data_IF_676231776679
#
_entry.id   IF_676231776679
#
_cell.length_a   1.000
_cell.length_b   1.000
_cell.length_c   1.000
_cell.angle_alpha   90.00
_cell.angle_beta   90.00
_cell.angle_gamma   90.00
#
_symmetry.space_group_name_H-M   'P 1'
#
loop_
_entity.id
_entity.type
_entity.pdbx_description
1 polymer ?
#
# COMPACT_ATOMS: atom_id res chain seq x y z
N UNK A 1 0.29 -11.86 -28.06
CA UNK A 1 0.82 -11.82 -26.64
C UNK A 1 0.41 -13.18 -25.75
N UNK A 2 1.05 -13.88 -25.77
CA UNK A 2 0.19 -15.20 -24.90
C UNK A 2 -0.11 -14.13 -23.43
N UNK A 3 -1.36 -14.35 -23.04
CA UNK A 3 -1.84 -13.96 -21.98
C UNK A 3 -1.55 -15.06 -20.23
N UNK A 4 0.15 -14.36 -20.02
CA UNK A 4 0.68 -14.76 -18.77
C UNK A 4 0.83 -14.24 -17.76
N UNK A 5 0.05 -14.73 -16.31
CA UNK A 5 0.03 -13.68 -15.46
C UNK A 5 1.54 -14.12 -14.73
N UNK A 6 2.52 -13.33 -14.33
CA UNK A 6 3.59 -13.15 -13.93
C UNK A 6 3.93 -13.44 -12.63
N UNK A 7 3.06 -12.69 -11.56
CA UNK A 7 2.99 -12.03 -10.17
C UNK A 7 1.88 -11.38 -9.60
N UNK A 8 1.69 -11.24 -8.86
CA UNK A 8 0.15 -10.68 -8.00
C UNK A 8 1.12 -9.82 -6.78
N UNK A 9 0.80 -8.54 -7.24
CA UNK A 9 1.95 -7.65 -6.25
C UNK A 9 0.03 -6.84 -5.35
N UNK A 10 0.82 -6.44 -3.69
CA UNK A 10 -0.23 -6.10 -3.45
C UNK A 10 0.56 -4.91 -2.74
N UNK A 11 -0.55 -3.85 -2.42
CA UNK A 11 -0.33 -2.90 -0.96
C UNK A 11 -0.91 -3.40 0.08
N UNK A 12 -0.39 -3.10 1.53
CA UNK A 12 -0.67 -3.13 2.51
C UNK A 12 -1.70 -2.56 3.20
N UNK A 13 -1.54 -1.76 3.72
CA UNK A 13 -2.36 -0.64 4.39
C UNK A 13 -3.63 -0.42 3.37
N UNK A 14 -5.17 -0.48 3.68
CA UNK A 14 -6.43 0.09 3.52
C UNK A 14 -6.44 -0.97 1.90
N UNK A 15 -5.62 -1.97 1.56
CA UNK A 15 -5.93 -2.88 0.83
C UNK A 15 -6.12 -4.54 1.12
N UNK A 16 -4.81 -4.98 1.92
CA UNK A 16 -4.40 -6.17 2.74
C UNK A 16 -5.50 -5.88 4.12
N UNK A 17 -4.99 -4.96 4.68
CA UNK A 17 -5.33 -4.31 6.37
C UNK A 17 -5.86 -3.38 6.15
N UNK A 18 -6.99 -3.18 7.17
CA UNK A 18 -7.38 -1.95 7.35
C UNK A 18 -7.07 -1.68 8.64
N UNK A 19 -5.78 -0.68 8.51
CA UNK A 19 -4.81 -0.05 9.55
C UNK A 19 -5.31 1.45 10.13
N UNK A 20 -6.29 2.06 9.33
CA UNK A 20 -7.05 3.33 9.92
C UNK A 20 -6.96 3.29 11.30
N UNK A 21 -7.61 3.20 12.23
CA UNK A 21 -7.97 2.91 13.38
C UNK A 21 -6.32 2.86 14.01
N UNK A 22 -5.22 2.09 14.16
CA UNK A 22 -3.99 1.77 14.43
C UNK A 22 -3.68 3.34 14.05
N UNK A 23 -3.17 3.54 12.99
CA UNK A 23 -2.56 4.79 12.71
C UNK A 23 -2.80 6.00 13.19
N UNK A 24 -4.28 6.41 13.62
CA UNK A 24 -4.99 7.38 13.32
C UNK A 24 -4.20 7.34 15.27
N UNK A 25 -4.26 6.16 16.42
CA UNK A 25 -3.77 6.13 17.50
C UNK A 25 -1.87 6.33 17.77
N UNK A 26 -1.41 5.78 16.51
CA UNK A 26 -0.22 6.05 16.68
C UNK A 26 0.02 6.98 16.04
N UNK A 27 -0.39 8.34 15.43
CA UNK A 27 -0.64 9.42 15.18
C UNK A 27 -0.59 9.95 16.47
N UNK A 28 -1.85 10.09 17.02
CA UNK A 28 -2.22 10.92 18.29
C UNK A 28 -1.24 10.69 19.34
N UNK A 29 -0.61 9.53 19.66
CA UNK A 29 0.48 8.86 20.37
C UNK A 29 1.90 10.03 19.95
N UNK A 30 2.31 9.84 19.04
CA UNK A 30 3.34 10.33 18.72
C UNK A 30 3.26 12.15 18.59
N UNK A 31 2.36 12.54 18.14
CA UNK A 31 1.86 13.80 17.98
C UNK A 31 1.87 14.82 19.41
N UNK A 32 1.40 13.96 20.08
CA UNK A 32 0.94 14.34 21.81
C UNK A 32 2.79 14.29 22.36
N UNK A 33 3.43 13.53 21.76
CA UNK A 33 4.97 13.45 22.11
C UNK A 33 5.66 15.01 22.01
N UNK A 34 5.66 15.11 20.37
CA UNK A 34 6.28 15.53 19.63
C UNK A 34 6.12 17.27 19.85
N UNK A 35 4.35 17.26 19.73
CA UNK A 35 4.17 18.88 20.34
C UNK A 35 3.27 19.68 21.31
N UNK A 36 3.26 18.02 22.29
CA UNK A 36 2.37 18.52 23.83
C UNK A 36 1.03 17.69 23.45
N UNK A 37 0.36 18.18 24.93
CA UNK A 37 -1.12 17.31 25.33
C UNK A 37 -2.16 17.94 24.30
N UNK A 38 -1.88 19.87 23.71
CA UNK A 38 -2.83 20.74 23.35
C UNK A 38 -3.20 20.10 21.94
N UNK A 39 -1.82 19.71 21.21
CA UNK A 39 -2.32 18.94 19.74
C UNK A 39 -3.29 17.80 19.45
N UNK A 40 -3.74 16.83 20.79
CA UNK A 40 -4.66 16.47 20.48
C UNK A 40 -6.42 17.26 20.42
N UNK A 41 -6.47 18.33 20.47
CA UNK A 41 -7.40 18.97 20.47
C UNK A 41 -8.18 19.71 18.94
N UNK A 42 -6.86 19.14 18.02
CA UNK A 42 -6.90 19.18 16.61
C UNK A 42 -8.35 18.44 16.00
N UNK A 43 -9.07 19.55 14.93
CA UNK A 43 -10.28 18.63 14.61
C UNK A 43 -9.98 17.33 13.91
N UNK A 44 -8.90 17.14 13.04
CA UNK A 44 -8.49 15.94 12.82
C UNK A 44 -8.21 14.51 13.45
N UNK A 45 -7.64 14.71 14.85
CA UNK A 45 -7.45 14.22 15.82
C UNK A 45 -8.69 13.60 16.50
N UNK A 46 -10.10 14.15 16.44
CA UNK A 46 -11.07 13.90 17.25
C UNK A 46 -11.90 13.33 16.16
N UNK A 47 -11.71 12.93 14.58
CA UNK A 47 -12.12 12.13 14.36
C UNK A 47 -11.91 11.13 13.43
N UNK A 48 -11.82 10.05 13.37
CA UNK A 48 -11.08 8.94 12.55
C UNK A 48 -11.60 8.98 11.32
N UNK A 49 -12.83 9.42 10.82
CA UNK A 49 -13.37 9.53 9.96
C UNK A 49 -12.63 10.74 8.58
N UNK A 50 -12.81 11.80 9.28
CA UNK A 50 -11.67 13.17 8.85
C UNK A 50 -10.38 12.97 8.84
N UNK A 51 -9.71 12.48 9.94
CA UNK A 51 -8.60 11.82 9.46
C UNK A 51 -8.26 10.63 8.53
N UNK A 52 -8.70 9.99 8.09
CA UNK A 52 -8.57 8.94 6.95
C UNK A 52 -8.96 9.92 5.69
N UNK A 53 -9.73 10.70 5.66
CA UNK A 53 -9.96 11.25 4.49
C UNK A 53 -9.24 12.08 4.14
N UNK A 54 -8.31 12.74 4.95
CA UNK A 54 -7.45 14.00 4.55
C UNK A 54 -6.20 12.73 4.36
N UNK A 55 -6.00 11.65 4.64
CA UNK A 55 -4.66 11.27 4.43
C UNK A 55 -4.58 10.29 2.62
N UNK A 56 -6.53 10.04 2.37
CA UNK A 56 -6.36 10.09 1.22
C UNK A 56 -6.13 11.75 -0.43
N UNK A 57 -5.95 12.43 0.49
CA UNK A 57 -6.10 13.51 -0.09
C UNK A 57 -4.36 14.18 -0.32
N UNK A 58 -3.52 13.28 0.19
CA UNK A 58 -1.81 13.36 0.33
C UNK A 58 -1.66 12.65 -0.41
N UNK A 59 -0.23 12.55 -1.41
CA UNK A 59 0.37 11.31 -1.94
C UNK A 59 1.34 10.63 -1.00
N UNK A 60 1.81 11.22 0.23
CA UNK A 60 2.51 10.49 1.11
C UNK A 60 2.32 11.02 2.31
N UNK A 61 2.75 9.86 3.59
CA UNK A 61 2.53 10.63 4.96
C UNK A 61 3.44 11.94 5.37
N UNK A 62 4.47 11.97 4.65
CA UNK A 62 5.19 13.48 4.80
C UNK A 62 4.38 14.75 4.40
N UNK A 63 3.52 14.72 3.04
CA UNK A 63 2.41 15.66 3.01
C UNK A 63 1.60 16.11 3.91
N UNK A 64 0.91 14.83 4.23
CA UNK A 64 -0.28 14.52 5.13
C UNK A 64 0.44 15.55 6.52
N UNK A 65 1.38 14.98 7.43
CA UNK A 65 1.82 15.81 8.21
C UNK A 65 2.56 17.39 8.44
N UNK A 66 2.84 17.80 6.77
CA UNK A 66 3.21 19.06 6.15
C UNK A 66 1.79 19.78 6.24
N UNK A 67 0.95 19.05 5.28
CA UNK A 67 0.19 20.27 4.82
C UNK A 67 -1.39 20.24 6.01
N UNK A 68 -1.39 19.11 7.01
CA UNK A 68 -2.26 19.44 8.15
C UNK A 68 -1.79 20.04 9.06
N UNK A 69 -0.67 19.62 9.88
CA UNK A 69 -0.31 20.23 11.09
C UNK A 69 0.52 21.11 10.99
N UNK A 70 1.19 21.75 9.65
CA UNK A 70 2.13 22.48 9.09
C UNK A 70 3.52 22.49 9.82
N UNK A 71 3.60 20.83 10.02
CA UNK A 71 5.30 20.49 10.61
C UNK A 71 6.07 21.04 9.63
N UNK A 72 7.58 21.42 10.23
CA UNK A 72 8.90 21.51 9.32
C UNK A 72 9.63 20.30 9.24
N UNK A 73 10.54 20.05 8.22
CA UNK A 73 11.17 18.54 7.89
C UNK A 73 11.53 18.01 9.23
N UNK A 74 12.60 18.56 9.86
CA UNK A 74 13.01 18.20 11.45
C UNK A 74 12.14 17.43 11.88
N UNK A 75 10.51 18.10 12.48
CA UNK A 75 9.72 17.10 12.94
C UNK A 75 8.86 15.59 12.41
N UNK A 76 8.61 15.95 11.15
CA UNK A 76 8.89 15.10 10.40
C UNK A 76 9.57 13.79 10.25
N UNK A 77 10.82 14.16 10.06
CA UNK A 77 11.90 13.16 10.38
C UNK A 77 11.43 12.35 11.58
N UNK A 78 11.23 13.15 12.71
CA UNK A 78 11.28 12.58 14.28
C UNK A 78 10.20 11.95 14.10
N UNK A 79 9.14 11.93 13.39
CA UNK A 79 7.53 11.12 13.28
C UNK A 79 7.79 10.11 12.75
N UNK A 80 8.88 10.21 11.72
CA UNK A 80 9.35 8.98 10.62
C UNK A 80 9.86 8.15 11.80
N UNK A 81 10.97 8.72 12.33
CA UNK A 81 11.84 7.56 13.31
C UNK A 81 10.70 6.62 14.46
N UNK A 82 10.05 7.66 14.91
CA UNK A 82 8.69 6.86 16.05
C UNK A 82 8.00 5.69 15.27
N UNK A 83 7.79 5.73 14.44
CA UNK A 83 6.94 5.37 13.52
C UNK A 83 6.49 3.72 14.23
N UNK A 84 7.49 3.47 13.20
CA UNK A 84 7.86 1.81 13.46
C UNK A 84 7.79 1.39 15.14
N UNK A 85 8.28 2.07 16.09
CA UNK A 85 8.12 1.32 17.46
C UNK A 85 6.44 1.59 17.89
N UNK A 86 6.14 2.99 17.79
CA UNK A 86 4.69 3.38 17.94
C UNK A 86 3.65 2.37 17.49
N UNK A 87 4.01 1.90 16.32
CA UNK A 87 3.13 0.96 15.24
C UNK A 87 3.28 -0.36 16.02
N UNK A 88 4.75 -0.92 16.35
CA UNK A 88 4.50 -2.34 16.93
C UNK A 88 3.86 -2.21 18.76
N UNK A 89 4.36 -0.75 18.82
CA UNK A 89 3.54 -0.87 20.64
C UNK A 89 2.07 -1.03 20.74
N UNK A 90 1.74 -0.46 19.32
CA UNK A 90 -0.12 -0.16 19.31
C UNK A 90 -0.99 -1.79 19.62
N UNK A 91 -1.77 -1.78 20.39
CA UNK A 91 -2.63 -3.02 20.42
C UNK A 91 -3.81 -2.55 19.52
N UNK A 92 -4.53 -1.85 19.01
CA UNK A 92 -5.28 -1.45 18.43
C UNK A 92 -5.04 -2.68 17.20
N UNK A 93 -6.75 -3.22 16.90
CA UNK A 93 -6.83 -4.47 15.78
C UNK A 93 -6.68 -3.77 14.50
N UNK A 94 -5.72 -4.47 13.69
CA UNK A 94 -5.48 -4.36 12.32
C UNK A 94 -5.93 -4.99 11.93
N UNK A 95 -7.28 -5.75 11.18
CA UNK A 95 -7.89 -6.90 10.76
C UNK A 95 -7.75 -6.88 9.36
N UNK A 96 -7.76 -8.19 8.57
CA UNK A 96 -7.42 -8.11 7.50
C UNK A 96 -8.70 -7.84 6.75
N UNK A 97 -8.32 -7.49 5.70
CA UNK A 97 -10.08 -6.82 4.95
C UNK A 97 -10.79 -7.82 4.67
N UNK A 98 -11.79 -8.16 4.92
CA UNK A 98 -12.77 -9.78 4.73
C UNK A 98 -13.03 -9.78 3.08
N UNK A 99 -12.57 -10.93 3.14
CA UNK A 99 -12.51 -11.61 1.74
C UNK A 99 -11.05 -11.52 1.00
N UNK A 100 -10.28 -11.19 1.46
CA UNK A 100 -8.61 -10.78 1.24
C UNK A 100 -8.16 -11.83 1.50
N UNK A 101 -7.99 -12.53 2.21
CA UNK A 101 -7.37 -13.78 2.80
C UNK A 101 -7.51 -15.11 1.78
N UNK A 102 -9.07 -15.19 1.75
CA UNK A 102 -9.10 -16.03 0.90
C UNK A 102 -8.72 -15.95 -0.47
N UNK A 103 -8.83 -14.84 -1.44
CA UNK A 103 -8.34 -14.27 -2.55
C UNK A 103 -6.59 -14.61 -2.66
N UNK A 104 -5.57 -14.19 -1.49
CA UNK A 104 -4.37 -14.42 -1.99
C UNK A 104 -4.24 -16.17 -1.40
N UNK A 105 -4.85 -16.72 -0.95
CA UNK A 105 -4.94 -18.59 -1.15
C UNK A 105 -5.31 -19.28 -2.51
N UNK A 106 -6.62 -18.30 -3.26
CA UNK A 106 -6.87 -19.02 -4.22
C UNK A 106 -6.13 -18.36 -5.54
N UNK A 107 -4.94 -17.56 -5.10
CA UNK A 107 -3.80 -16.94 -6.24
C UNK A 107 -2.83 -17.69 -5.92
N UNK A 108 -2.89 -18.91 -5.15
CA UNK A 108 -1.43 -19.54 -4.72
C UNK A 108 -0.27 -19.72 -5.66
N UNK A 109 -1.37 -20.17 -6.52
CA UNK A 109 -0.46 -20.58 -8.14
C UNK A 109 0.76 -19.30 -8.99
N UNK A 110 0.31 -18.12 -8.57
CA UNK A 110 0.88 -17.19 -8.61
C UNK A 110 2.21 -16.77 -7.78
N UNK A 111 3.07 -16.57 -7.92
CA UNK A 111 4.44 -15.64 -7.06
C UNK A 111 3.47 -14.21 -6.86
N UNK A 112 3.29 -13.98 -5.46
CA UNK A 112 2.64 -12.79 -4.77
C UNK A 112 3.80 -12.28 -4.27
N UNK A 113 3.63 -10.72 -3.94
CA UNK A 113 4.54 -10.08 -2.89
C UNK A 113 3.75 -8.78 -2.79
N UNK A 114 4.49 -7.90 -1.69
CA UNK A 114 4.17 -6.99 -0.77
C UNK A 114 4.82 -5.99 -1.47
N UNK A 115 4.12 -4.53 -1.33
CA UNK A 115 5.21 -3.08 -2.12
C UNK A 115 4.32 -2.27 -0.92
N UNK A 116 4.59 -1.45 0.39
CA UNK A 116 3.86 -0.69 0.97
C UNK A 116 4.85 0.24 1.78
N UNK A 117 4.32 1.53 2.26
CA UNK A 117 5.03 2.57 2.63
C UNK A 117 5.01 2.07 4.43
N UNK A 118 4.89 0.76 4.65
CA UNK A 118 4.42 0.25 6.27
C UNK A 118 5.78 -0.41 6.18
N UNK A 119 6.20 -0.65 7.70
CA UNK A 119 7.36 -1.42 8.04
C UNK A 119 7.16 -2.76 7.76
N UNK A 120 8.24 -3.40 7.21
CA UNK A 120 8.67 -4.82 6.57
C UNK A 120 8.59 -5.81 7.84
N UNK A 121 9.20 -5.46 9.14
CA UNK A 121 8.47 -6.00 10.54
C UNK A 121 6.93 -6.08 10.56
N UNK A 122 6.12 -5.02 10.53
CA UNK A 122 4.96 -5.08 10.91
C UNK A 122 4.24 -5.87 9.80
N UNK A 123 4.31 -5.62 8.70
CA UNK A 123 3.63 -6.59 7.63
C UNK A 123 3.89 -8.24 8.63
N UNK A 124 5.32 -8.13 8.26
CA UNK A 124 5.70 -9.96 8.72
C UNK A 124 4.87 -10.62 9.73
N UNK A 125 5.03 -9.62 11.07
CA UNK A 125 4.12 -9.42 12.12
C UNK A 125 2.06 -9.93 11.79
N UNK A 126 1.67 -9.38 11.43
CA UNK A 126 0.54 -9.31 10.54
C UNK A 126 0.16 -10.65 9.86
N UNK A 127 0.97 -10.48 8.88
CA UNK A 127 0.91 -12.16 7.69
C UNK A 127 0.96 -13.12 8.93
N UNK A 128 1.66 -13.44 9.58
CA UNK A 128 2.31 -14.96 10.60
C UNK A 128 0.90 -14.33 11.31
N UNK A 129 0.48 -13.52 11.89
CA UNK A 129 -1.04 -13.62 13.08
C UNK A 129 -1.98 -14.21 12.14
N UNK A 130 -2.42 -14.28 11.01
CA UNK A 130 -3.32 -14.58 10.12
C UNK A 130 -3.16 -15.73 9.28
N UNK A 131 -2.19 -16.47 9.25
CA UNK A 131 -1.81 -17.35 9.19
C UNK A 131 -1.36 -17.79 7.06
N UNK A 132 -1.07 -16.55 6.28
CA UNK A 132 -1.01 -16.12 5.34
C UNK A 132 0.58 -15.97 4.98
N UNK A 133 1.42 -16.07 6.14
CA UNK A 133 2.80 -15.15 5.63
C UNK A 133 3.35 -16.32 4.82
N UNK A 134 3.33 -17.83 4.14
CA UNK A 134 4.30 -18.61 3.46
C UNK A 134 3.35 -18.33 1.55
N UNK A 135 1.98 -17.60 1.67
CA UNK A 135 1.56 -17.00 0.25
C UNK A 135 2.60 -16.10 -0.05
N UNK A 136 2.84 -15.48 0.41
CA UNK A 136 3.65 -14.12 0.07
C UNK A 136 5.59 -14.59 -0.06
N UNK A 137 6.06 -14.35 -0.85
CA UNK A 137 6.87 -14.60 -1.55
C UNK A 137 8.45 -13.79 -1.50
N UNK A 138 7.43 -12.29 -1.15
CA UNK A 138 8.45 -11.47 -1.04
C UNK A 138 7.82 -10.01 -0.33
N UNK A 139 8.50 -9.29 0.54
CA UNK A 139 8.17 -8.10 1.08
C UNK A 139 8.78 -7.21 0.88
N UNK A 140 8.69 -5.61 0.28
CA UNK A 140 9.20 -4.48 0.19
C UNK A 140 8.57 -3.53 1.28
N UNK A 141 9.10 -3.22 2.29
CA UNK A 141 8.87 -2.49 3.16
C UNK A 141 9.14 -0.68 3.04
N UNK A 142 9.09 0.07 3.61
CA UNK A 142 10.07 1.44 3.44
C UNK A 142 11.15 1.50 3.77
N UNK A 143 11.79 0.62 4.19
CA UNK A 143 13.47 0.07 4.95
C UNK A 143 14.08 -0.14 3.68
N UNK A 144 13.31 -1.05 2.63
CA UNK A 144 14.22 -1.33 1.44
C UNK A 144 14.45 -0.44 0.08
N UNK A 145 13.26 0.66 0.13
CA UNK A 145 13.75 1.53 -0.76
C UNK A 145 13.73 2.99 0.05
N UNK A 146 15.50 3.26 -0.27
CA UNK A 146 15.60 4.99 -0.02
C UNK A 146 13.80 6.21 0.33
N UNK A 147 13.79 6.84 0.90
CA UNK A 147 12.46 7.37 0.92
C UNK A 147 12.62 8.44 -0.37
N UNK A 148 12.96 9.02 -1.01
CA UNK A 148 12.69 9.51 -2.19
C UNK A 148 12.19 8.53 -3.12
N UNK A 149 12.39 7.20 -3.04
CA UNK A 149 12.30 6.71 -4.04
C UNK A 149 11.13 5.35 -3.90
N UNK A 150 10.40 5.82 -2.53
CA UNK A 150 9.30 4.82 -2.18
C UNK A 150 8.09 5.68 -3.20
N UNK A 151 6.94 4.85 -2.88
CA UNK A 151 5.93 5.24 -3.89
C UNK A 151 5.15 7.14 -4.03
N UNK A 152 5.47 7.72 -5.14
CA UNK A 152 4.87 7.00 -5.97
C UNK A 152 5.77 7.10 -7.12
N UNK A 153 7.48 6.67 -6.73
CA UNK A 153 8.02 6.10 -7.25
C UNK A 153 8.28 4.78 -7.78
N UNK A 154 9.23 4.28 -9.13
CA UNK A 154 8.49 2.51 -9.35
C UNK A 154 9.37 2.03 -8.60
N UNK A 155 10.46 2.15 -7.84
CA UNK A 155 11.61 1.41 -7.58
C UNK A 155 11.39 0.08 -6.45
N UNK A 156 10.39 0.56 -5.25
CA UNK A 156 9.81 -0.65 -4.85
C UNK A 156 9.15 -1.67 -5.48
N UNK A 157 8.37 -1.56 -6.29
CA UNK A 157 7.74 -2.52 -7.25
C UNK A 157 8.50 -3.16 -8.44
N UNK A 158 9.62 -2.33 -8.77
CA UNK A 158 10.31 -2.90 -9.89
C UNK A 158 11.29 -4.07 -9.03
N UNK A 159 12.01 -3.50 -8.07
CA UNK A 159 12.42 -4.35 -7.13
C UNK A 159 11.61 -5.98 -6.86
N UNK A 160 10.25 -5.59 -6.43
CA UNK A 160 9.37 -6.83 -6.08
C UNK A 160 9.58 -7.57 -7.21
N UNK A 161 8.74 -7.24 -8.91
CA UNK A 161 9.22 -7.78 -9.57
C UNK A 161 10.40 -8.33 -10.24
N UNK A 162 11.43 -7.99 -9.92
CA UNK A 162 12.82 -8.83 -10.07
C UNK A 162 12.51 -9.78 -9.19
N UNK A 163 12.23 -9.81 -8.02
CA UNK A 163 12.21 -10.91 -6.86
C UNK A 163 11.24 -11.97 -7.03
N UNK A 164 10.08 -11.51 -7.77
CA UNK A 164 9.13 -12.58 -8.18
C UNK A 164 8.95 -13.55 -9.60
N UNK A 165 9.88 -12.87 -10.36
CA UNK A 165 9.72 -13.52 -12.03
C UNK A 165 11.46 -13.15 -12.29
N UNK A 166 11.97 -14.51 -13.75
CA UNK A 166 12.70 -14.22 -14.09
C UNK A 166 12.37 -14.08 -15.95
N UNK A 167 10.55 -13.89 -15.79
CA UNK A 167 10.56 -13.61 -17.36
C UNK A 167 10.25 -12.24 -17.79
N UNK A 168 10.59 -11.82 -19.15
CA UNK A 168 10.58 -10.85 -19.73
C UNK A 168 9.36 -10.18 -20.23
N UNK A 169 8.42 -11.15 -20.25
CA UNK A 169 6.57 -11.11 -20.82
C UNK A 169 5.85 -11.48 -20.19
N UNK A 170 4.89 -10.75 -20.25
CA UNK A 170 3.37 -10.81 -19.24
C UNK A 170 2.92 -10.30 -18.22
N UNK A 171 2.03 -10.27 -17.67
CA UNK A 171 1.32 -9.82 -16.79
C UNK A 171 1.58 -9.28 -15.47
N UNK A 172 1.93 -8.27 -14.82
CA UNK A 172 1.96 -8.11 -13.21
C UNK A 172 0.83 -7.59 -12.89
N UNK A 173 -0.11 -7.80 -11.88
CA UNK A 173 -1.20 -7.17 -11.17
C UNK A 173 -0.60 -6.58 -10.12
N UNK A 174 -0.96 -5.22 -9.78
CA UNK A 174 -0.60 -4.30 -8.86
C UNK A 174 -1.87 -3.95 -8.06
N UNK A 175 -1.88 -4.15 -6.70
CA UNK A 175 -3.35 -3.96 -6.46
C UNK A 175 -2.93 -2.99 -5.01
N UNK A 176 -3.85 -1.67 -5.12
CA UNK A 176 -3.84 -0.62 -4.20
C UNK A 176 -4.92 0.16 -3.89
N UNK A 177 -5.22 0.92 -3.01
CA UNK A 177 -6.42 1.32 -2.37
C UNK A 177 -6.17 3.06 -2.88
N UNK A 178 -4.85 3.62 -3.47
CA UNK A 178 -4.56 5.14 -3.49
C UNK A 178 -3.99 5.28 -4.49
N UNK A 179 -3.96 6.55 -5.13
CA UNK A 179 -4.25 7.16 -6.65
C UNK A 179 -1.92 6.82 -6.47
N UNK A 180 -1.53 7.13 -5.49
CA UNK A 180 0.18 6.63 -5.25
C UNK A 180 0.46 5.49 -5.76
N UNK A 181 -0.15 4.34 -5.71
CA UNK A 181 -0.43 3.19 -6.25
C UNK A 181 -0.37 2.81 -7.29
N UNK A 182 -1.34 3.41 -8.49
CA UNK A 182 -1.95 3.42 -9.62
C UNK A 182 -0.36 4.49 -10.58
N UNK A 183 0.05 5.55 -9.72
CA UNK A 183 0.84 6.53 -10.39
C UNK A 183 2.05 5.29 -10.50
N UNK A 184 2.41 4.44 -9.09
CA UNK A 184 3.82 3.73 -9.23
C UNK A 184 3.63 2.73 -10.39
N UNK A 185 2.28 1.68 -10.30
CA UNK A 185 2.07 0.71 -11.51
C UNK A 185 2.75 1.74 -12.67
N UNK A 186 1.97 2.81 -13.25
CA UNK A 186 2.28 3.56 -14.90
C UNK A 186 3.86 4.21 -14.69
N UNK A 187 4.47 4.48 -13.48
CA UNK A 187 5.77 4.76 -13.76
C UNK A 187 6.66 3.91 -13.80
N UNK A 188 6.59 2.43 -13.04
CA UNK A 188 6.95 1.42 -13.55
C UNK A 188 7.15 0.81 -14.61
N UNK A 189 5.53 0.93 -15.66
CA UNK A 189 5.44 0.79 -16.99
C UNK A 189 6.45 1.93 -17.70
N UNK A 190 6.86 2.58 -17.51
CA UNK A 190 7.64 3.62 -18.34
C UNK A 190 9.37 2.97 -18.33
N UNK A 191 9.53 2.22 -16.93
CA UNK A 191 10.81 2.13 -17.52
C UNK A 191 10.70 0.72 -17.70
N UNK A 192 9.62 -0.27 -17.47
CA UNK A 192 9.59 -1.70 -18.03
C UNK A 192 10.05 -1.26 -19.73
N UNK A 193 9.27 -0.35 -20.42
CA UNK A 193 9.04 -0.64 -21.59
C UNK A 193 10.68 0.36 -21.92
N UNK A 194 11.18 1.47 -21.68
CA UNK A 194 12.50 1.81 -22.11
C UNK A 194 13.36 0.64 -21.82
N UNK A 195 13.48 -0.16 -20.50
CA UNK A 195 14.32 -1.40 -20.26
C UNK A 195 13.85 -2.45 -21.52
N UNK A 196 13.05 -2.15 -22.59
CA UNK A 196 12.52 -2.70 -23.77
C UNK A 196 11.95 -4.78 -23.13
N UNK A 197 11.36 -4.76 -22.36
CA UNK A 197 10.56 -5.74 -21.30
C UNK A 197 9.19 -5.94 -22.30
N UNK A 198 8.93 -6.70 -22.17
CA UNK A 198 7.31 -6.95 -22.62
C UNK A 198 6.34 -7.00 -21.19
N UNK A 199 7.19 -6.69 -20.35
CA UNK A 199 5.97 -7.15 -18.93
C UNK A 199 5.25 -5.84 -18.86
N UNK A 200 3.58 -5.88 -18.54
CA UNK A 200 2.95 -5.03 -18.17
C UNK A 200 2.13 -5.05 -17.03
N UNK A 201 2.54 -3.65 -16.24
CA UNK A 201 1.82 -3.79 -14.83
C UNK A 201 0.39 -3.80 -15.52
N UNK A 202 -0.84 -4.29 -14.86
CA UNK A 202 -2.21 -3.69 -14.94
C UNK A 202 -2.46 -3.37 -13.08
N UNK A 203 -3.16 -1.88 -13.37
CA UNK A 203 -3.43 -1.35 -11.80
C UNK A 203 -4.74 -2.14 -11.35
N UNK A 204 -4.96 -2.35 -9.90
CA UNK A 204 -6.59 -2.90 -9.60
C UNK A 204 -7.11 -1.92 -8.72
N UNK A 205 -7.41 -0.69 -8.55
CA UNK A 205 -7.81 -0.13 -7.47
C UNK A 205 -8.51 -1.28 -6.20
N UNK A 206 -8.48 -0.90 -5.27
CA UNK A 206 -8.96 -1.58 -3.95
C UNK A 206 -10.21 -0.68 -3.23
N UNK A 207 -11.04 -0.53 -3.60
CA UNK A 207 -12.04 -0.47 -3.49
C UNK A 207 -13.16 -0.87 -2.60
N UNK A 208 -12.84 -2.11 -2.21
CA UNK A 208 -13.82 -2.42 -1.30
C UNK A 208 -13.46 -2.29 0.57
N UNK A 209 -13.15 -1.51 0.93
CA UNK A 209 -12.73 -0.98 2.29
C UNK A 209 -13.00 -0.08 2.77
N UNK A 210 -13.12 1.20 1.81
CA UNK A 210 -13.88 2.16 1.78
C UNK A 210 -14.19 2.85 0.73
N UNK A 211 -15.44 3.75 0.79
CA UNK A 211 -15.76 4.43 -0.53
C UNK A 211 -14.82 5.56 -0.99
N UNK A 212 -14.06 5.29 -1.50
CA UNK A 212 -13.15 5.99 -2.53
C UNK A 212 -13.72 7.01 -3.70
N UNK A 213 -13.25 8.08 -3.76
CA UNK A 213 -14.20 9.27 -4.43
C UNK A 213 -12.76 9.27 -5.24
N UNK A 214 -12.80 9.10 -6.42
CA UNK A 214 -11.60 8.92 -7.54
C UNK A 214 -11.80 10.14 -8.62
N UNK A 215 -12.95 10.98 -7.98
CA UNK A 215 -13.31 12.17 -9.30
C UNK A 215 -11.95 13.10 -9.42
N UNK A 216 -11.34 13.50 -8.11
CA UNK A 216 -10.26 14.34 -8.37
C UNK A 216 -8.51 13.61 -8.46
N UNK A 217 -8.93 11.99 -9.56
CA UNK A 217 -7.61 11.52 -9.57
C UNK A 217 -6.78 11.42 -10.51
N UNK A 218 -5.46 11.80 -11.37
CA UNK A 218 -5.20 12.20 -12.22
C UNK A 218 -5.02 11.06 -12.95
N UNK A 219 -4.60 9.85 -12.46
CA UNK A 219 -4.05 8.87 -12.92
C UNK A 219 -6.30 7.44 -12.01
N UNK A 220 -6.22 6.94 -13.23
CA UNK A 220 -7.06 5.73 -12.72
C UNK A 220 -6.76 4.39 -13.07
N UNK A 221 -6.88 3.74 -12.12
CA UNK A 221 -6.76 2.39 -11.85
C UNK A 221 -7.13 1.75 -13.84
N UNK A 222 -6.68 0.59 -14.13
CA UNK A 222 -7.14 -0.36 -14.94
C UNK A 222 -8.13 -1.22 -14.88
N UNK A 223 -8.53 -1.04 -13.76
CA UNK A 223 -9.68 -1.87 -13.06
C UNK A 223 -9.61 -1.41 -12.20
N UNK A 224 -11.27 -1.86 -11.38
CA UNK A 224 -11.82 -1.31 -10.08
C UNK A 224 -12.13 -2.62 -9.40
N UNK A 225 -12.12 -2.81 -8.87
CA UNK A 225 -12.50 -4.15 -7.19
C UNK A 225 -13.27 -3.49 -6.49
N UNK A 226 -14.63 -3.68 -6.46
CA UNK A 226 -15.69 -3.70 -5.30
C UNK A 226 -15.67 -4.30 -4.36
N UNK A 227 -15.16 -5.54 -4.63
CA UNK A 227 -15.53 -6.40 -3.66
C UNK A 227 -13.94 -7.35 -3.57
N UNK A 228 -13.47 -7.95 -2.09
CA UNK A 228 -12.13 -8.58 -2.85
C UNK A 228 -12.14 -9.70 -3.19
N UNK A 229 -13.26 -10.10 -3.83
CA UNK A 229 -13.33 -11.35 -4.65
C UNK A 229 -13.43 -10.96 -6.28
N UNK A 230 -14.02 -9.46 -6.60
CA UNK A 230 -14.01 -9.42 -7.98
C UNK A 230 -12.15 -9.27 -8.51
N UNK A 231 -11.17 -9.31 -7.78
CA UNK A 231 -9.76 -9.85 -8.08
C UNK A 231 -9.59 -10.81 -8.94
N UNK A 232 -9.95 -11.94 -8.53
CA UNK A 232 -10.18 -13.03 -9.25
C UNK A 232 -10.81 -13.37 -10.72
N UNK A 233 -11.60 -12.77 -10.37
CA UNK A 233 -12.44 -12.48 -11.89
C UNK A 233 -12.28 -11.46 -12.93
N UNK A 234 -11.07 -10.30 -12.27
CA UNK A 234 -10.16 -9.03 -13.08
C UNK A 234 -8.73 -10.75 -14.03
N UNK A 235 -7.91 -10.80 -12.64
CA UNK A 235 -7.09 -11.62 -13.33
C UNK A 235 -7.30 -13.22 -14.15
N UNK A 236 -8.55 -13.86 -13.76
CA UNK A 236 -9.13 -14.82 -14.92
C UNK A 236 -9.30 -14.49 -16.31
N UNK A 237 -9.60 -13.87 -16.21
CA UNK A 237 -9.39 -12.98 -17.84
C UNK A 237 -8.01 -12.95 -18.81
N UNK A 238 -7.02 -13.25 -18.03
CA UNK A 238 -5.76 -13.28 -18.46
C UNK A 238 -4.51 -14.59 -18.15
N UNK A 239 -5.74 -15.70 -17.87
CA UNK A 239 -5.28 -17.13 -17.56
C UNK A 239 -5.14 -18.00 -19.42
N UNK A 240 -5.73 -17.16 -20.09
CA UNK A 240 -6.16 -18.06 -21.43
C UNK A 240 -4.96 -17.38 -22.31
#
# INVERSE_FOLDING_TARGET
MQKNVLAVIWDYDGTLVDTRLRNFNVTKKILKQIAGEEILSFPLLQSLNEYSLAHLKTSNWREFYKNNFGFGEQQIDEIGRMWTKYQLDDESPAQFIKGVEKVIIELERYPQGIVSQNSREQIIRSLNQNSIYSNIKNIIGYEEVDIKRQKPNPDGLLLCIEKLTKHNSGYVFYIGDHETDVICGANANKVLKENKTEIRILNIGAFYNFNIDTSDWRNLPDYEALTAESILDIIKNYEH
#
